data_IF_521465950056
#
_entry.id   IF_521465950056
#
_cell.length_a   1.000
_cell.length_b   1.000
_cell.length_c   1.000
_cell.angle_alpha   90.00
_cell.angle_beta   90.00
_cell.angle_gamma   90.00
#
_symmetry.space_group_name_H-M   'P 1'
#
loop_
_entity.id
_entity.type
_entity.pdbx_description
1 polymer ?
#
# COMPACT_ATOMS: atom_id res chain seq x y z
N UNK A 1 -1.17 16.68 1.46
CA UNK A 1 -0.95 17.04 3.06
C UNK A 1 -0.80 15.09 3.18
N UNK A 2 0.14 14.58 3.91
CA UNK A 2 0.61 13.38 4.06
C UNK A 2 -0.34 12.87 5.79
N UNK A 3 -0.69 12.05 5.61
CA UNK A 3 -1.45 11.19 6.96
C UNK A 3 -0.64 9.79 7.24
N UNK A 4 -0.05 9.56 8.70
CA UNK A 4 0.60 8.64 8.99
C UNK A 4 0.16 8.01 9.96
N UNK A 5 -0.39 6.60 10.24
CA UNK A 5 -1.11 6.72 11.10
C UNK A 5 0.06 5.49 11.94
N UNK A 6 0.37 5.54 13.08
CA UNK A 6 1.57 4.97 13.69
C UNK A 6 0.91 3.96 14.85
N UNK A 7 1.08 2.50 15.22
CA UNK A 7 0.35 2.09 16.56
C UNK A 7 0.74 2.53 17.56
N UNK A 8 -0.86 3.15 18.38
CA UNK A 8 -1.34 4.48 19.69
C UNK A 8 -0.36 3.66 20.51
N UNK A 9 0.24 2.08 20.42
CA UNK A 9 1.40 1.48 21.77
C UNK A 9 1.62 0.37 21.65
N UNK A 10 2.17 -0.28 21.29
CA UNK A 10 2.97 -1.39 21.30
C UNK A 10 2.96 -2.41 22.73
N UNK A 11 2.63 -1.03 24.33
CA UNK A 11 3.66 -1.15 25.10
C UNK A 11 3.20 -2.19 26.23
N UNK A 12 1.62 -2.91 25.96
CA UNK A 12 1.61 -3.72 27.12
C UNK A 12 1.86 -5.24 26.46
N UNK A 13 1.46 -5.63 25.57
CA UNK A 13 1.58 -7.03 24.79
C UNK A 13 3.31 -7.68 24.13
N UNK A 14 3.68 -6.58 23.66
CA UNK A 14 5.08 -6.67 23.27
C UNK A 14 5.75 -6.83 24.55
N UNK A 15 5.11 -5.85 25.42
CA UNK A 15 6.10 -6.17 26.93
C UNK A 15 5.92 -7.24 27.60
N UNK A 16 4.75 -8.08 27.45
CA UNK A 16 4.80 -9.30 28.18
C UNK A 16 5.40 -10.28 27.44
N UNK A 17 5.86 -10.14 26.19
CA UNK A 17 6.10 -11.53 24.91
C UNK A 17 7.95 -11.14 25.28
N UNK A 18 8.27 -9.91 25.64
CA UNK A 18 9.28 -9.81 25.61
C UNK A 18 10.21 -10.02 26.90
N UNK A 19 8.96 -9.60 28.06
CA UNK A 19 9.11 -10.12 29.04
C UNK A 19 9.42 -11.18 29.62
N UNK A 20 8.07 -12.55 29.02
CA UNK A 20 9.12 -13.67 29.12
C UNK A 20 9.92 -14.62 28.72
N UNK A 21 10.37 -13.95 27.28
CA UNK A 21 11.69 -13.95 26.65
C UNK A 21 12.95 -13.70 27.67
N UNK A 22 12.90 -12.80 28.05
CA UNK A 22 14.04 -12.49 28.92
C UNK A 22 14.16 -12.80 30.67
N UNK A 23 12.91 -12.91 30.56
CA UNK A 23 12.80 -14.10 31.92
C UNK A 23 12.97 -16.02 31.78
N UNK A 24 12.62 -16.29 30.48
CA UNK A 24 13.20 -17.43 30.29
C UNK A 24 14.56 -17.67 30.09
N UNK A 25 15.15 -16.38 29.23
CA UNK A 25 16.86 -16.22 28.57
C UNK A 25 17.54 -16.45 30.32
N UNK A 26 16.64 -15.41 31.15
CA UNK A 26 17.79 -15.08 32.42
C UNK A 26 17.74 -16.42 33.57
N UNK A 27 16.63 -17.01 32.97
CA UNK A 27 16.57 -18.57 34.07
C UNK A 27 17.45 -19.28 33.02
N UNK A 28 17.22 -19.40 31.99
CA UNK A 28 18.72 -20.13 31.47
C UNK A 28 20.08 -20.06 31.47
N UNK A 29 20.33 -19.14 31.38
CA UNK A 29 21.61 -18.47 31.97
C UNK A 29 21.76 -18.43 33.52
N UNK A 30 21.24 -18.02 34.48
CA UNK A 30 21.39 -18.85 35.81
C UNK A 30 21.20 -20.25 36.07
N UNK A 31 20.99 -21.01 35.22
CA UNK A 31 20.54 -22.92 35.46
C UNK A 31 21.85 -23.13 34.86
N UNK A 32 22.60 -22.37 33.76
CA UNK A 32 23.76 -22.81 33.14
C UNK A 32 24.49 -22.47 33.81
N UNK A 33 24.55 -21.32 34.34
CA UNK A 33 25.34 -20.62 35.21
C UNK A 33 25.58 -21.51 36.88
N UNK A 34 24.60 -22.31 37.08
CA UNK A 34 24.60 -23.02 38.23
C UNK A 34 25.14 -25.03 37.97
N UNK A 35 24.91 -25.62 36.70
CA UNK A 35 25.59 -26.51 36.61
C UNK A 35 26.82 -26.13 35.81
N UNK A 36 27.40 -24.87 35.93
CA UNK A 36 29.07 -25.20 35.66
C UNK A 36 29.73 -24.96 36.92
N UNK A 37 29.60 -25.61 37.71
CA UNK A 37 29.85 -25.67 39.11
C UNK A 37 30.80 -27.09 39.30
N UNK A 38 30.39 -27.68 38.54
CA UNK A 38 30.95 -29.41 39.13
C UNK A 38 31.56 -30.36 38.06
N UNK A 39 32.04 -29.40 36.78
CA UNK A 39 32.53 -30.38 35.40
C UNK A 39 33.45 -29.30 34.71
N UNK A 40 34.59 -29.48 34.81
CA UNK A 40 35.72 -28.65 33.77
C UNK A 40 35.63 -29.14 32.76
N UNK A 41 34.70 -29.09 31.72
CA UNK A 41 35.07 -29.14 30.50
C UNK A 41 34.76 -27.83 29.55
N UNK A 42 36.21 -27.90 28.85
CA UNK A 42 36.83 -26.63 28.38
C UNK A 42 35.81 -26.32 27.15
N UNK A 43 34.46 -26.84 26.38
CA UNK A 43 33.86 -26.67 25.65
C UNK A 43 32.83 -25.31 26.58
N UNK A 44 32.83 -25.13 27.77
CA UNK A 44 31.93 -24.49 28.24
C UNK A 44 32.23 -22.62 28.52
N UNK A 45 33.34 -22.14 28.58
CA UNK A 45 33.16 -21.24 27.76
C UNK A 45 32.93 -20.36 26.40
N UNK A 46 33.09 -20.70 25.71
CA UNK A 46 32.19 -21.18 24.15
C UNK A 46 31.15 -21.35 24.11
N UNK A 47 30.37 -22.02 24.50
CA UNK A 47 28.98 -22.10 25.20
C UNK A 47 28.44 -21.10 25.45
N UNK A 48 29.17 -20.51 26.47
CA UNK A 48 28.23 -19.57 27.09
C UNK A 48 28.91 -17.95 26.75
N UNK A 49 29.73 -17.96 25.81
CA UNK A 49 29.62 -16.37 24.58
C UNK A 49 28.97 -16.80 23.86
N UNK A 50 28.63 -17.89 22.92
CA UNK A 50 27.91 -17.80 21.94
C UNK A 50 26.56 -17.64 22.14
N UNK A 51 26.35 -18.12 23.40
CA UNK A 51 24.68 -17.97 24.22
C UNK A 51 24.90 -16.31 24.43
N UNK A 52 25.60 -15.79 25.28
CA UNK A 52 25.81 -14.37 25.31
C UNK A 52 25.79 -13.39 23.77
N UNK A 53 26.39 -13.67 22.56
CA UNK A 53 25.99 -13.24 21.86
C UNK A 53 24.63 -13.52 21.23
N UNK A 54 24.10 -14.65 21.27
CA UNK A 54 22.86 -14.54 20.54
C UNK A 54 22.02 -13.18 21.41
N UNK A 55 22.29 -13.73 22.90
CA UNK A 55 21.42 -13.21 23.65
C UNK A 55 21.32 -11.26 23.09
N UNK A 56 22.71 -10.93 22.93
CA UNK A 56 22.85 -9.75 22.83
C UNK A 56 22.34 -8.98 21.37
N UNK A 57 22.43 -10.62 20.83
CA UNK A 57 21.63 -10.40 19.05
C UNK A 57 19.98 -9.75 18.83
N UNK A 58 20.00 -10.58 19.83
CA UNK A 58 18.42 -10.90 20.15
C UNK A 58 17.60 -9.75 20.47
N UNK A 59 18.40 -9.04 21.79
CA UNK A 59 18.21 -7.94 22.49
C UNK A 59 18.41 -6.56 21.46
N UNK A 60 19.40 -6.51 20.76
CA UNK A 60 19.37 -5.39 19.30
C UNK A 60 18.30 -5.17 18.83
N UNK A 61 17.99 -6.59 17.92
CA UNK A 61 17.09 -6.76 16.94
C UNK A 61 15.64 -6.30 17.31
N UNK A 62 15.34 -6.67 18.70
CA UNK A 62 14.20 -6.41 19.48
C UNK A 62 14.06 -5.11 19.36
N UNK A 63 14.87 -4.44 20.20
CA UNK A 63 15.46 -3.02 20.96
C UNK A 63 15.33 -2.18 18.89
N UNK A 64 15.89 -2.51 17.87
CA UNK A 64 15.80 -1.48 16.66
C UNK A 64 14.48 -1.88 16.33
N UNK A 65 13.65 -3.43 16.34
CA UNK A 65 11.68 -3.18 15.93
C UNK A 65 11.37 -2.26 16.30
N UNK A 66 11.21 -1.74 17.81
CA UNK A 66 10.74 -1.10 19.10
C UNK A 66 10.94 0.42 18.16
N UNK A 67 11.93 0.92 17.72
CA UNK A 67 13.12 1.81 17.99
C UNK A 67 12.27 2.91 16.39
N UNK A 68 12.22 2.27 15.37
CA UNK A 68 11.34 2.36 14.27
C UNK A 68 10.19 1.34 14.02
N UNK A 69 8.90 1.72 14.72
CA UNK A 69 7.39 1.33 14.57
C UNK A 69 7.06 1.50 13.23
N UNK A 70 7.18 0.29 11.55
CA UNK A 70 6.31 0.52 10.54
C UNK A 70 4.95 1.35 10.71
N UNK A 71 4.83 2.38 10.16
CA UNK A 71 3.59 3.10 9.69
C UNK A 71 2.32 2.03 9.81
N UNK A 72 1.44 1.36 10.42
CA UNK A 72 0.64 1.11 9.85
C UNK A 72 -0.21 1.38 8.63
N UNK A 73 -0.69 2.19 8.49
CA UNK A 73 -1.08 3.26 7.13
C UNK A 73 -0.49 4.25 6.73
N UNK A 74 0.02 4.40 5.75
CA UNK A 74 0.50 5.36 5.02
C UNK A 74 0.02 6.12 3.74
N UNK A 75 -0.55 7.33 3.53
CA UNK A 75 -1.09 8.30 3.01
C UNK A 75 -0.74 9.39 2.25
N UNK A 76 -0.19 9.46 1.30
CA UNK A 76 0.12 11.00 0.26
C UNK A 76 -0.89 11.26 -0.76
N UNK A 77 -0.50 12.09 -1.04
CA UNK A 77 -1.08 12.42 -2.84
C UNK A 77 -0.65 11.18 -3.59
N UNK A 78 -0.09 11.16 -4.04
CA UNK A 78 0.85 10.22 -4.86
C UNK A 78 0.11 8.66 -5.22
N UNK A 79 -0.10 7.93 -3.26
CA UNK A 79 -0.71 7.08 -3.02
C UNK A 79 -0.90 6.41 -1.68
N UNK A 80 -0.67 5.36 -1.15
CA UNK A 80 -0.96 4.77 -0.09
C UNK A 80 0.11 3.24 -0.08
N UNK A 81 0.52 3.22 1.43
CA UNK A 81 1.16 2.16 1.98
C UNK A 81 0.56 1.77 3.23
N UNK A 82 0.34 0.59 3.03
CA UNK A 82 -0.24 -0.42 4.55
C UNK A 82 1.13 -1.32 4.97
N UNK A 83 1.15 -1.16 6.14
CA UNK A 83 2.29 -1.88 6.70
C UNK A 83 3.60 -1.63 6.50
N UNK A 84 3.95 -0.67 5.86
CA UNK A 84 5.39 -0.55 5.60
C UNK A 84 5.89 -0.65 4.31
N UNK A 85 4.62 -1.48 3.21
CA UNK A 85 4.99 -1.99 2.12
C UNK A 85 5.25 -1.26 1.26
N UNK A 86 5.57 -1.71 -0.12
CA UNK A 86 5.65 -0.69 -1.38
C UNK A 86 4.42 0.00 -1.43
N UNK A 87 4.40 1.22 -1.60
CA UNK A 87 3.42 2.20 -1.88
C UNK A 87 3.03 2.08 -3.67
N UNK A 88 1.12 2.05 -3.07
CA UNK A 88 0.60 1.88 -4.33
C UNK A 88 -0.39 2.78 -4.57
N UNK A 89 -0.35 3.23 -5.94
CA UNK A 89 -1.28 4.26 -6.26
C UNK A 89 -2.73 3.90 -5.73
N UNK A 90 -3.59 5.25 -5.76
CA UNK A 90 -5.08 5.44 -5.02
C UNK A 90 -5.84 4.81 -6.41
N UNK A 91 -5.67 4.52 -7.30
CA UNK A 91 -6.37 3.88 -8.46
C UNK A 91 -6.25 2.35 -8.28
N UNK A 92 -5.45 1.49 -7.04
CA UNK A 92 -5.40 0.67 -7.31
C UNK A 92 -6.37 0.40 -5.53
N UNK A 93 -6.75 1.14 -4.85
CA UNK A 93 -7.69 1.13 -3.77
C UNK A 93 -9.48 1.09 -3.97
N UNK A 94 -9.63 -0.15 -3.90
CA UNK A 94 -10.98 -0.31 -3.55
C UNK A 94 -11.96 -0.10 -2.45
N UNK A 95 -11.79 -0.05 -1.56
CA UNK A 95 -12.24 0.11 -0.07
C UNK A 95 -11.86 0.02 1.09
N UNK A 96 -12.51 -0.02 1.86
CA UNK A 96 -11.68 -0.53 3.37
C UNK A 96 -13.29 -1.31 4.14
N UNK A 97 -12.98 -2.35 5.01
CA UNK A 97 -13.81 -3.17 5.47
C UNK A 97 -13.11 -3.44 7.28
N UNK A 98 -13.89 -3.33 8.08
CA UNK A 98 -13.27 -3.26 9.48
C UNK A 98 -13.97 -5.00 9.33
N UNK A 99 -13.32 -5.92 10.23
CA UNK A 99 -13.86 -7.47 10.11
C UNK A 99 -13.90 -7.47 11.61
N UNK A 100 -14.44 -8.42 12.22
CA UNK A 100 -14.74 -8.50 14.26
C UNK A 100 -14.51 -10.28 13.80
N UNK A 101 -13.38 -10.78 14.72
CA UNK A 101 -13.10 -12.15 14.89
C UNK A 101 -14.32 -12.52 16.35
N UNK A 102 -15.49 -13.14 16.15
CA UNK A 102 -16.18 -13.76 17.08
C UNK A 102 -15.52 -14.92 17.75
N UNK A 103 -15.41 -15.27 18.55
CA UNK A 103 -15.58 -16.22 19.51
C UNK A 103 -16.81 -16.95 20.20
N UNK A 104 -17.49 -17.63 19.46
CA UNK A 104 -18.67 -17.86 19.81
C UNK A 104 -19.63 -16.65 19.57
N UNK A 105 -19.88 -15.85 20.31
CA UNK A 105 -21.05 -14.58 20.44
C UNK A 105 -20.16 -13.35 20.81
N UNK A 106 -18.47 -13.63 21.95
CA UNK A 106 -18.19 -12.58 21.79
C UNK A 106 -16.95 -11.94 21.00
N UNK A 107 -17.22 -10.71 20.50
CA UNK A 107 -16.21 -10.29 19.80
C UNK A 107 -15.14 -10.03 20.67
N UNK A 108 -14.09 -10.95 20.07
CA UNK A 108 -12.49 -11.05 20.78
C UNK A 108 -11.72 -10.23 20.19
N UNK A 109 -11.73 -9.55 18.98
CA UNK A 109 -10.92 -8.93 17.89
C UNK A 109 -10.91 -8.53 16.99
N UNK A 110 -10.97 -7.23 16.59
CA UNK A 110 -11.30 -6.10 15.43
C UNK A 110 -10.23 -6.31 14.34
N UNK A 111 -9.79 -6.09 13.17
CA UNK A 111 -8.93 -5.58 12.50
C UNK A 111 -9.55 -4.91 10.88
N UNK A 112 -8.92 -4.22 10.57
CA UNK A 112 -9.16 -3.51 9.52
C UNK A 112 -8.49 -4.19 8.05
N UNK A 113 -9.77 -4.64 6.87
CA UNK A 113 -8.90 -5.12 6.03
C UNK A 113 -8.97 -3.46 5.01
N UNK A 114 -7.94 -3.75 3.95
CA UNK A 114 -8.02 -2.63 2.75
C UNK A 114 -7.84 -3.96 1.73
N UNK A 115 -9.02 -3.16 0.67
CA UNK A 115 -8.87 -3.86 -0.52
C UNK A 115 -8.15 -3.19 -1.23
N UNK A 116 -7.09 -3.96 -2.33
CA UNK A 116 -6.45 -3.59 -3.06
C UNK A 116 -6.21 -4.38 -4.31
N UNK A 117 -6.55 -3.43 -5.62
CA UNK A 117 -6.59 -4.03 -6.96
C UNK A 117 -7.57 -3.42 -7.99
N UNK A 118 -7.29 -3.57 -9.20
CA UNK A 118 -8.05 -3.51 -10.16
C UNK A 118 -9.26 -4.31 -10.78
N UNK A 119 -10.48 -4.30 -10.23
CA UNK A 119 -11.53 -4.88 -10.42
C UNK A 119 -11.64 -5.73 -9.56
N UNK A 120 -13.27 -5.91 -9.49
CA UNK A 120 -13.60 -7.37 -8.17
C UNK A 120 -12.91 -8.74 -8.50
N UNK A 121 -12.86 -9.25 -8.99
CA UNK A 121 -12.25 -10.10 -9.41
C UNK A 121 -10.39 -10.78 -8.74
N UNK A 122 -9.47 -9.53 -8.94
CA UNK A 122 -8.64 -9.66 -8.46
C UNK A 122 -8.18 -8.69 -7.58
N UNK A 123 -9.13 -8.57 -6.34
CA UNK A 123 -8.47 -7.42 -5.23
C UNK A 123 -8.06 -8.27 -4.55
N UNK A 124 -6.57 -8.12 -4.04
CA UNK A 124 -6.00 -8.55 -3.13
C UNK A 124 -6.37 -7.93 -2.16
N UNK A 125 -6.19 -8.81 -0.43
CA UNK A 125 -7.08 -7.93 0.32
C UNK A 125 -5.32 -8.26 1.52
N UNK A 126 -4.97 -6.45 2.42
CA UNK A 126 -4.22 -6.59 3.03
C UNK A 126 -4.99 -6.44 4.50
N UNK A 127 -4.49 -7.61 5.41
CA UNK A 127 -5.17 -7.33 6.83
C UNK A 127 -4.42 -6.61 7.88
N UNK A 128 -4.31 -5.38 8.32
CA UNK A 128 -3.94 -4.22 8.89
C UNK A 128 -4.50 -5.15 10.78
N UNK A 129 -4.05 -6.17 10.81
CA UNK A 129 -3.72 -6.86 12.59
C UNK A 129 -4.48 -6.06 13.42
N UNK A 130 -4.56 -6.35 14.70
CA UNK A 130 -5.80 -4.88 15.60
C UNK A 130 -4.00 -5.30 16.33
N UNK A 131 -3.28 -5.51 16.66
CA UNK A 131 -1.60 -5.08 16.85
C UNK A 131 -0.93 -4.31 16.24
N UNK A 132 -1.38 -3.88 15.36
CA UNK A 132 -1.01 -2.86 14.23
C UNK A 132 -2.00 -1.77 14.39
N UNK A 133 -3.13 -1.14 15.06
CA UNK A 133 -3.94 -0.42 14.80
C UNK A 133 -4.10 0.95 15.57
N UNK A 134 -3.77 1.98 14.77
CA UNK A 134 -3.47 2.88 16.07
C UNK A 134 -4.67 3.74 16.81
N UNK A 135 -6.12 3.14 16.90
CA UNK A 135 -6.74 2.79 17.58
C UNK A 135 -8.23 1.97 17.49
N UNK A 136 -9.26 2.56 18.21
CA UNK A 136 -10.43 1.57 17.70
C UNK A 136 -10.39 1.39 15.77
N UNK A 137 -10.79 -0.05 15.54
CA UNK A 137 -10.78 -1.02 13.79
C UNK A 137 -11.87 0.77 13.22
N UNK A 138 -12.65 0.91 13.70
CA UNK A 138 -13.89 1.70 13.03
C UNK A 138 -12.96 3.31 13.05
N UNK A 139 -12.57 4.24 13.76
CA UNK A 139 -12.10 5.23 13.65
C UNK A 139 -10.48 5.17 12.25
N UNK A 140 -10.18 4.15 12.26
CA UNK A 140 -8.87 3.91 11.70
C UNK A 140 -9.70 3.94 10.18
N UNK A 141 -10.64 2.65 10.00
CA UNK A 141 -11.14 2.72 8.81
C UNK A 141 -11.92 3.98 8.12
N UNK A 142 -12.12 4.88 9.02
CA UNK A 142 -12.56 5.96 8.78
C UNK A 142 -12.03 6.95 8.12
N UNK A 143 -10.71 6.86 8.72
CA UNK A 143 -9.41 7.84 8.56
C UNK A 143 -9.35 7.58 6.98
N UNK A 144 -9.15 6.25 6.75
CA UNK A 144 -8.59 5.72 5.05
C UNK A 144 -9.77 5.88 4.49
N UNK A 145 -10.61 5.92 4.81
CA UNK A 145 -11.97 6.34 3.64
C UNK A 145 -11.58 7.90 3.17
N UNK A 146 -11.21 8.81 4.39
CA UNK A 146 -11.66 10.50 4.11
C UNK A 146 -9.85 10.45 3.43
N UNK A 147 -9.13 9.79 3.82
CA UNK A 147 -8.10 9.85 2.87
C UNK A 147 -7.96 9.66 1.15
N UNK A 148 -8.60 8.21 1.17
CA UNK A 148 -8.91 8.23 0.20
C UNK A 148 -9.82 9.09 -0.79
N UNK A 149 -11.17 9.43 -0.44
CA UNK A 149 -12.17 10.59 -0.24
C UNK A 149 -11.26 11.61 -1.35
N UNK A 150 -10.29 12.55 -0.25
CA UNK A 150 -9.70 13.58 -0.55
C UNK A 150 -8.67 13.43 -1.40
N UNK A 151 -8.05 12.26 -1.88
CA UNK A 151 -6.90 11.83 -2.86
C UNK A 151 -7.90 11.49 -4.13
N UNK A 152 -9.21 11.37 -4.06
CA UNK A 152 -10.06 11.03 -5.52
C UNK A 152 -10.82 12.70 -5.69
N UNK A 153 -11.08 13.37 -4.87
CA UNK A 153 -11.50 14.55 -5.11
C UNK A 153 -10.42 15.72 -5.66
N UNK A 154 -9.30 15.59 -5.38
CA UNK A 154 -8.21 16.22 -5.69
C UNK A 154 -7.68 15.62 -7.38
N UNK A 155 -8.26 14.33 -7.19
CA UNK A 155 -7.70 13.93 -9.15
C UNK A 155 -8.39 14.31 -9.75
N UNK A 156 -9.86 14.70 -9.17
CA UNK A 156 -11.43 15.49 -10.01
C UNK A 156 -10.55 16.93 -10.51
N UNK A 157 -10.20 17.41 -9.48
CA UNK A 157 -10.19 19.00 -9.43
C UNK A 157 -8.93 19.50 -10.28
N UNK A 158 -7.94 18.37 -10.34
CA UNK A 158 -6.62 18.21 -11.18
C UNK A 158 -7.04 17.86 -13.00
N UNK A 159 -7.77 17.23 -13.07
CA UNK A 159 -8.57 16.99 -14.35
C UNK A 159 -9.11 18.16 -14.69
N UNK A 160 -9.85 19.05 -14.02
CA UNK A 160 -10.56 20.18 -14.33
C UNK A 160 -9.49 21.37 -14.39
N UNK A 161 -8.18 21.10 -13.65
CA UNK A 161 -7.65 22.46 -14.10
C UNK A 161 -6.32 22.14 -14.98
N UNK A 162 -6.96 20.98 -15.79
CA UNK A 162 -5.99 21.11 -17.25
C UNK A 162 -6.06 22.46 -18.00
N UNK A 163 -4.56 23.05 -18.27
CA UNK A 163 -4.05 24.40 -18.51
C UNK A 163 -5.22 25.37 -19.42
N UNK A 164 -5.71 26.21 -18.90
CA UNK A 164 -6.64 27.38 -19.34
C UNK A 164 -5.51 28.18 -19.78
N UNK A 165 -3.98 28.45 -18.87
CA UNK A 165 -3.07 29.05 -19.38
C UNK A 165 -2.37 28.63 -20.84
N UNK A 166 -2.54 28.00 -21.42
CA UNK A 166 -1.86 27.32 -22.76
C UNK A 166 -3.23 28.01 -23.96
N UNK A 167 -4.30 28.18 -23.44
CA UNK A 167 -4.97 28.79 -24.32
C UNK A 167 -4.96 30.33 -24.17
N UNK A 168 -4.68 31.32 -23.44
CA UNK A 168 -5.08 32.98 -22.68
C UNK A 168 -3.44 33.14 -23.50
N UNK A 169 -2.37 32.33 -23.00
CA UNK A 169 -0.78 33.32 -23.41
C UNK A 169 -1.22 33.11 -25.07
N UNK A 170 -1.59 32.05 -25.94
CA UNK A 170 -1.19 31.66 -27.21
C UNK A 170 -2.59 32.35 -27.90
N UNK A 171 -3.59 32.81 -27.42
CA UNK A 171 -4.72 34.29 -27.47
C UNK A 171 -4.09 35.75 -27.43
N UNK A 172 -3.32 35.92 -26.45
CA UNK A 172 -2.61 37.42 -25.79
C UNK A 172 -1.60 37.55 -26.83
N UNK A 173 -0.78 36.54 -27.05
CA UNK A 173 0.31 36.89 -28.09
C UNK A 173 -0.66 37.00 -29.46
N UNK A 174 -1.32 36.46 -30.00
CA UNK A 174 -2.37 36.60 -31.22
C UNK A 174 -2.72 38.55 -31.17
N UNK A 175 -3.18 38.49 -30.21
CA UNK A 175 -4.06 39.89 -30.24
C UNK A 175 -3.05 40.77 -30.11
N UNK A 176 -1.63 41.17 -29.63
CA UNK A 176 -0.98 41.71 -29.72
C UNK A 176 -0.12 41.91 -30.99
N UNK A 177 0.46 40.50 -31.27
CA UNK A 177 0.66 40.12 -33.23
C UNK A 177 0.06 40.92 -33.89
N UNK A 178 -1.62 41.00 -33.79
CA UNK A 178 -2.39 42.04 -34.50
C UNK A 178 -2.57 43.25 -34.44
N UNK A 179 -2.43 43.28 -33.43
CA UNK A 179 -2.44 45.29 -33.18
C UNK A 179 -0.93 45.71 -33.28
N UNK A 180 0.08 45.27 -33.05
CA UNK A 180 1.43 45.75 -33.35
C UNK A 180 1.89 45.10 -35.01
N UNK A 181 1.66 44.33 -35.81
CA UNK A 181 2.20 44.12 -36.90
C UNK A 181 2.32 45.33 -38.02
N UNK A 182 3.04 45.69 -37.83
CA UNK A 182 3.03 47.08 -39.05
C UNK A 182 2.57 46.69 -40.49
N UNK A 183 1.79 47.44 -41.05
CA UNK A 183 0.56 47.23 -42.02
C UNK A 183 1.37 46.68 -43.28
N UNK A 184 1.23 45.47 -43.58
CA UNK A 184 2.13 44.42 -44.22
C UNK A 184 1.82 45.23 -45.39
N UNK A 185 3.28 45.79 -46.06
CA UNK A 185 3.52 46.37 -47.45
C UNK A 185 3.29 44.65 -48.44
N UNK A 186 1.71 45.15 -49.39
CA UNK A 186 0.99 43.80 -50.19
C UNK A 186 2.59 43.78 -50.67
N UNK A 187 3.21 42.26 -50.97
CA UNK A 187 4.35 41.65 -51.51
C UNK A 187 3.72 41.13 -52.52
N UNK A 188 3.66 41.51 -53.89
CA UNK A 188 2.92 40.70 -55.01
C UNK A 188 2.93 39.47 -55.31
N UNK A 189 2.07 39.03 -55.05
CA UNK A 189 1.28 37.38 -55.49
C UNK A 189 2.83 36.48 -56.17
N UNK A 190 3.38 35.84 -55.33
CA UNK A 190 4.08 34.64 -56.09
C UNK A 190 3.68 33.80 -56.19
N UNK A 191 4.10 33.21 -57.37
CA UNK A 191 3.23 32.20 -58.31
C UNK A 191 2.96 30.34 -57.58
N UNK A 192 1.93 29.91 -57.61
CA UNK A 192 1.76 28.68 -56.92
C UNK A 192 2.49 27.81 -57.60
N UNK A 193 2.73 27.06 -56.43
CA UNK A 193 3.94 26.12 -57.20
C UNK A 193 3.34 24.88 -56.80
N UNK A 194 3.57 24.02 -57.70
CA UNK A 194 3.05 22.54 -58.38
C UNK A 194 2.95 21.80 -57.22
N UNK A 195 1.83 21.16 -57.50
CA UNK A 195 1.13 20.01 -56.40
C UNK A 195 2.00 18.69 -55.62
N UNK A 196 3.06 19.42 -54.54
CA UNK A 196 3.44 17.94 -54.06
C UNK A 196 2.58 16.60 -53.58
N UNK A 197 2.50 15.96 -54.46
CA UNK A 197 2.42 14.41 -54.36
C UNK A 197 1.75 13.82 -53.25
N UNK A 198 0.86 13.47 -52.98
CA UNK A 198 0.07 13.05 -51.46
C UNK A 198 0.56 11.30 -51.67
N UNK A 199 1.58 11.38 -51.12
CA UNK A 199 1.83 10.17 -50.88
C UNK A 199 1.48 8.80 -49.74
N UNK A 200 0.29 8.01 -50.46
CA UNK A 200 -0.72 7.62 -50.16
C UNK A 200 0.01 6.54 -48.47
N UNK A 201 -1.38 6.11 -47.53
CA UNK A 201 -0.69 6.01 -46.24
C UNK A 201 -0.63 4.04 -46.41
N UNK A 202 0.64 3.49 -45.96
CA UNK A 202 0.51 2.63 -46.10
C UNK A 202 0.28 1.35 -45.29
N UNK A 203 -0.38 0.38 -45.61
CA UNK A 203 -1.66 -0.45 -44.74
C UNK A 203 -0.56 -0.74 -43.71
N UNK A 204 -1.34 -0.79 -42.34
CA UNK A 204 -0.88 -1.68 -41.26
C UNK A 204 -1.24 -2.84 -41.24
N UNK A 205 -0.40 -4.16 -40.71
CA UNK A 205 -0.83 -5.06 -40.80
C UNK A 205 -1.73 -5.75 -39.62
N UNK A 206 -2.35 -5.99 -39.93
CA UNK A 206 -3.48 -6.57 -38.70
C UNK A 206 -2.73 -8.01 -37.88
N UNK A 207 -2.48 -7.34 -36.30
CA UNK A 207 -1.83 -8.31 -35.35
C UNK A 207 -3.24 -9.34 -35.47
N UNK A 208 -3.19 -10.51 -35.79
CA UNK A 208 -4.09 -11.68 -35.40
C UNK A 208 -4.10 -11.78 -33.82
N UNK A 209 -5.46 -11.68 -33.44
CA UNK A 209 -5.73 -11.96 -32.01
C UNK A 209 -5.75 -13.45 -31.65
N UNK A 210 -4.57 -14.38 -31.23
CA UNK A 210 -5.00 -15.53 -30.89
C UNK A 210 -5.92 -15.59 -29.76
N UNK A 211 -6.73 -16.32 -30.27
CA UNK A 211 -7.85 -17.02 -28.89
C UNK A 211 -7.28 -18.11 -28.42
N UNK A 212 -6.81 -18.05 -26.70
CA UNK A 212 -6.90 -19.27 -26.38
C UNK A 212 -7.63 -19.22 -24.96
N UNK A 213 -9.05 -19.77 -25.20
CA UNK A 213 -9.49 -21.37 -24.48
C UNK A 213 -8.82 -20.87 -22.64
N UNK A 214 -9.71 -19.91 -22.03
CA UNK A 214 -9.91 -20.09 -20.23
C UNK A 214 -10.65 -20.89 -20.23
N UNK A 215 -10.65 -22.48 -19.83
CA UNK A 215 -11.35 -23.63 -19.58
C UNK A 215 -11.61 -23.59 -18.28
N UNK A 216 -13.18 -23.14 -18.02
CA UNK A 216 -13.55 -22.67 -17.23
C UNK A 216 -14.46 -24.45 -16.43
N UNK A 217 -14.19 -24.88 -15.64
CA UNK A 217 -14.21 -25.47 -14.45
C UNK A 217 -15.43 -25.18 -13.41
N UNK A 218 -16.42 -26.53 -13.49
CA UNK A 218 -17.78 -25.83 -12.85
C UNK A 218 -17.83 -25.26 -11.50
N UNK A 219 -18.74 -24.23 -11.32
CA UNK A 219 -19.54 -23.55 -9.95
C UNK A 219 -19.89 -24.44 -8.95
N UNK A 220 -19.54 -25.57 -8.00
CA UNK A 220 -20.05 -25.97 -7.29
C UNK A 220 -20.98 -25.09 -6.46
N UNK A 221 -22.17 -24.89 -6.69
CA UNK A 221 -23.21 -24.20 -6.14
C UNK A 221 -22.88 -24.72 -4.67
N UNK A 222 -22.52 -23.97 -3.63
CA UNK A 222 -23.24 -24.36 -2.10
C UNK A 222 -24.51 -23.45 -2.06
N UNK A 223 -25.23 -24.09 -2.35
CA UNK A 223 -27.08 -23.57 -1.84
C UNK A 223 -27.27 -25.38 -1.15
N UNK A 224 -28.12 -24.42 0.06
CA UNK A 224 -28.76 -25.92 0.93
C UNK A 224 -27.87 -26.52 1.95
N UNK A 225 -28.19 -25.27 3.09
CA UNK A 225 -27.44 -26.61 4.97
C UNK A 225 -28.32 -25.71 5.11
N UNK A 226 -29.47 -25.50 5.38
CA UNK A 226 -30.19 -24.53 6.18
C UNK A 226 -31.45 -25.65 6.43
N UNK A 227 -31.86 -25.83 5.58
CA UNK A 227 -33.57 -27.02 6.55
C UNK A 227 -33.43 -28.26 7.05
N UNK A 228 -32.40 -28.46 7.71
CA UNK A 228 -32.20 -29.70 8.41
C UNK A 228 -31.92 -30.02 10.07
N UNK A 229 -32.32 -28.82 10.73
CA UNK A 229 -32.51 -28.22 11.86
C UNK A 229 -34.08 -28.06 12.65
N UNK A 230 -35.14 -28.36 11.73
CA UNK A 230 -36.57 -28.43 12.48
C UNK A 230 -37.40 -29.10 11.63
N UNK A 231 -36.80 -30.56 12.00
CA UNK A 231 -37.79 -31.54 11.51
C UNK A 231 -37.53 -32.93 12.70
#
# INVERSE_FOLDING_TARGET
MAIVLFPRKQNLITGVGIGIGFALFGKALLTGAAIGSGGTDAFSPLIGGVSLLFGLWAAVTCAFALWRPAPSFYADDEGFSVMGKSKRPWSDFQGVQVRTLRIWWIPTTKWVEVKIGKGKVFARKIQIRWTHLNGPAGEMADEILTAAGASAARALLARHQKPVDKGIDAAKNKVFDDLFAAPRTEEPAAQPSPARSHRAPRPVPATRKATDSFDQGPIVSHRSLRERIMG
#
